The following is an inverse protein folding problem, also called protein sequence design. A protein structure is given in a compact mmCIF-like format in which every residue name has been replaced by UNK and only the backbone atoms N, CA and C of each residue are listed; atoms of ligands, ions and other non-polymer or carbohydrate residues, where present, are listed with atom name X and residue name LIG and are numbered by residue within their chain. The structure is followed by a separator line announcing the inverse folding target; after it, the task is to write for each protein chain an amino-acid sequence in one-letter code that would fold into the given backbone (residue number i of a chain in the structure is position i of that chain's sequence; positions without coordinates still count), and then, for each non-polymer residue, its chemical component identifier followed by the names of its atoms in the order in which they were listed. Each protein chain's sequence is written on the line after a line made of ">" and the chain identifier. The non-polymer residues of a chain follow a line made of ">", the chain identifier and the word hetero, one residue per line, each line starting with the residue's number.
data_IF_266656354054
#
_entry.id   IF_266656354054
#
_cell.length_a   1.000
_cell.length_b   1.000
_cell.length_c   1.000
_cell.angle_alpha   90.00
_cell.angle_beta   90.00
_cell.angle_gamma   90.00
#
_symmetry.space_group_name_H-M   'P 1'
#
loop_
_entity.id
_entity.type
_entity.pdbx_description
1 polymer ?
#
# COMPACT_ATOMS: atom_id res chain seq x y z
N UNK A 1 14.89 -32.43 7.55
CA UNK A 1 14.67 -30.85 6.72
C UNK A 1 13.01 -30.23 7.58
N UNK A 2 13.06 -29.56 8.37
CA UNK A 2 11.76 -28.96 9.43
C UNK A 2 11.11 -27.83 8.57
N UNK A 3 10.41 -27.89 7.56
CA UNK A 3 10.32 -26.48 6.46
C UNK A 3 9.23 -26.19 7.62
N UNK A 4 10.05 -24.61 7.96
CA UNK A 4 9.30 -23.91 8.69
C UNK A 4 8.07 -22.89 7.56
N UNK A 5 6.82 -23.29 7.68
CA UNK A 5 5.98 -23.23 6.91
C UNK A 5 5.78 -21.34 7.27
N UNK A 6 6.05 -20.91 6.42
CA UNK A 6 6.40 -19.53 6.05
C UNK A 6 4.87 -18.99 6.16
N UNK A 7 4.79 -18.23 7.64
CA UNK A 7 3.42 -17.66 8.00
C UNK A 7 3.01 -16.14 7.08
N UNK A 8 2.03 -16.79 6.51
CA UNK A 8 1.05 -16.10 5.41
C UNK A 8 1.22 -14.46 6.13
N UNK A 9 2.01 -13.81 5.57
CA UNK A 9 1.16 -12.68 5.71
C UNK A 9 -0.10 -11.45 5.45
N UNK A 10 -0.68 -11.33 5.99
CA UNK A 10 -2.30 -10.94 5.41
C UNK A 10 -2.14 -9.80 4.50
N UNK A 11 -1.46 -9.52 3.91
CA UNK A 11 -0.83 -8.77 2.71
C UNK A 11 -0.91 -9.99 1.86
N UNK A 12 -0.57 -11.46 2.16
CA UNK A 12 -0.32 -12.21 0.34
C UNK A 12 -1.32 -12.38 0.00
N UNK A 13 -2.76 -12.39 -0.12
CA UNK A 13 -3.75 -12.48 -0.46
C UNK A 13 -3.64 -10.74 -1.39
N UNK A 14 -3.09 -9.85 -0.89
CA UNK A 14 -2.51 -8.52 -2.06
C UNK A 14 -2.13 -9.01 -3.39
N UNK A 15 -1.18 -9.86 -3.12
CA UNK A 15 0.08 -9.92 -4.05
C UNK A 15 -0.80 -10.64 -5.42
N UNK A 16 -2.10 -11.48 -5.02
CA UNK A 16 -2.88 -12.28 -6.55
C UNK A 16 -3.96 -11.30 -7.26
N UNK A 17 -4.48 -9.94 -6.49
CA UNK A 17 -4.98 -9.47 -6.63
C UNK A 17 -4.78 -7.78 -7.02
N UNK A 18 -3.29 -7.65 -6.59
CA UNK A 18 -2.71 -6.54 -7.01
C UNK A 18 -2.24 -5.84 -8.19
N UNK A 19 -2.18 -4.90 -9.10
CA UNK A 19 -2.20 -4.73 -10.04
C UNK A 19 -0.72 -4.72 -10.37
N UNK A 20 -0.22 -5.36 -11.97
CA UNK A 20 0.69 -5.09 -12.52
C UNK A 20 1.03 -3.41 -12.51
N UNK A 21 2.74 -3.62 -13.25
CA UNK A 21 3.51 -2.16 -13.60
C UNK A 21 2.53 -1.59 -15.11
N UNK A 22 1.89 -2.42 -15.87
CA UNK A 22 0.98 -2.06 -16.84
C UNK A 22 -0.24 -1.58 -16.25
N UNK A 23 -1.04 -1.86 -15.52
CA UNK A 23 -2.30 -2.28 -14.93
C UNK A 23 -2.70 -0.95 -14.30
N UNK A 24 -0.90 -0.53 -13.31
CA UNK A 24 -1.38 0.65 -12.69
C UNK A 24 -0.65 1.97 -13.13
N UNK A 25 -0.13 2.31 -14.50
CA UNK A 25 -0.28 2.76 -15.55
C UNK A 25 -1.88 3.02 -15.79
N UNK A 26 -2.52 2.20 -16.41
CA UNK A 26 -3.84 2.58 -17.13
C UNK A 26 -4.89 2.72 -15.75
N UNK A 27 -4.95 2.37 -14.45
CA UNK A 27 -5.51 2.77 -13.31
C UNK A 27 -5.92 4.24 -13.19
N UNK A 28 -3.68 4.42 -12.93
CA UNK A 28 -3.91 6.12 -12.89
C UNK A 28 -4.48 6.97 -13.82
N UNK A 29 -4.32 6.42 -15.17
CA UNK A 29 -5.22 7.35 -15.87
C UNK A 29 -6.66 7.24 -15.76
N UNK A 30 -7.45 5.68 -15.62
CA UNK A 30 -8.50 6.01 -15.36
C UNK A 30 -9.59 6.19 -13.62
N UNK A 31 -8.73 5.91 -12.66
CA UNK A 31 -9.11 5.71 -11.28
C UNK A 31 -8.36 6.71 -10.98
N UNK A 32 -7.45 7.68 -10.79
CA UNK A 32 -6.48 8.50 -10.82
C UNK A 32 -5.92 8.51 -9.08
N UNK A 33 -6.21 9.73 -8.64
CA UNK A 33 -5.24 9.48 -7.24
C UNK A 33 -6.62 8.83 -6.21
N UNK A 34 -7.40 8.22 -6.61
CA UNK A 34 -8.46 7.48 -5.73
C UNK A 34 -7.55 6.22 -5.47
N UNK A 35 -7.16 5.76 -6.17
CA UNK A 35 -6.23 4.11 -5.97
C UNK A 35 -4.92 4.12 -5.78
N UNK A 36 -4.16 5.15 -5.70
CA UNK A 36 -2.63 5.43 -5.45
C UNK A 36 -2.92 6.70 -4.33
N UNK A 37 -2.04 5.90 -2.88
CA UNK A 37 -1.62 6.99 -2.13
C UNK A 37 -0.28 7.61 -2.21
N UNK A 38 0.30 7.66 -3.06
CA UNK A 38 1.59 8.02 -3.35
C UNK A 38 1.38 8.47 -5.15
N UNK A 39 3.08 9.50 -4.94
CA UNK A 39 3.39 9.93 -6.33
C UNK A 39 3.01 9.16 -7.19
N UNK A 40 2.07 9.69 -8.35
CA UNK A 40 2.26 8.22 -9.35
C UNK A 40 1.86 7.62 -9.34
N UNK A 41 1.88 6.42 -9.79
CA UNK A 41 1.37 4.61 -9.53
C UNK A 41 2.29 4.26 -8.41
N UNK A 42 2.33 4.81 -7.13
CA UNK A 42 3.04 4.53 -5.89
C UNK A 42 1.95 4.20 -5.13
N UNK A 43 2.13 2.97 -4.20
CA UNK A 43 0.89 2.48 -3.19
C UNK A 43 -0.20 2.67 -3.80
N UNK A 44 -0.89 1.01 -4.49
CA UNK A 44 -1.86 0.98 -4.63
C UNK A 44 -2.56 0.50 -3.78
N UNK A 45 -3.94 0.89 -4.18
CA UNK A 45 -5.13 0.31 -2.94
C UNK A 45 -6.35 -0.12 -3.86
N UNK A 46 -6.36 0.01 -4.97
CA UNK A 46 -7.55 -0.55 -5.41
C UNK A 46 -7.22 -2.68 -6.40
N UNK A 47 -8.12 -2.96 -6.33
CA UNK A 47 -7.75 -4.35 -7.00
C UNK A 47 -7.47 -4.15 -8.51
N UNK A 48 -6.62 -4.74 -8.94
CA UNK A 48 -6.27 -4.61 -10.34
C UNK A 48 -7.80 -4.34 -11.30
N UNK A 49 -7.76 -4.02 -12.50
CA UNK A 49 -8.12 -2.89 -12.91
C UNK A 49 -9.76 -3.06 -12.44
N UNK A 50 -10.04 -2.92 -11.37
CA UNK A 50 -11.08 -1.92 -10.84
C UNK A 50 -10.54 -0.94 -10.26
N UNK A 51 -11.77 0.17 -9.89
CA UNK A 51 -11.42 1.56 -8.83
C UNK A 51 -12.27 1.33 -7.71
N UNK A 52 -12.29 0.02 -7.52
CA UNK A 52 -12.81 0.18 -5.97
C UNK A 52 -11.73 -0.52 -5.18
N UNK A 53 -11.64 0.39 -3.86
CA UNK A 53 -10.70 -0.18 -2.89
C UNK A 53 -10.39 -1.36 -2.51
N UNK A 54 -9.75 -2.14 -2.04
CA UNK A 54 -9.17 -3.24 -1.51
C UNK A 54 -8.69 -2.86 -0.20
N UNK A 55 -9.05 -3.71 0.97
CA UNK A 55 -8.60 -3.62 2.51
C UNK A 55 -7.24 -4.16 2.69
N UNK A 56 -7.22 -5.40 1.52
CA UNK A 56 -5.75 -5.77 1.84
C UNK A 56 -4.42 -4.96 0.70
N UNK A 57 -5.34 -4.34 0.25
CA UNK A 57 -4.49 -2.82 -1.03
C UNK A 57 -3.74 -2.00 0.34
N UNK A 58 -4.94 -1.26 1.00
CA UNK A 58 -4.94 -0.39 1.97
C UNK A 58 -3.73 -0.82 2.79
N UNK A 59 -4.29 -2.25 3.25
CA UNK A 59 -3.09 -2.79 4.43
C UNK A 59 -1.74 -2.59 3.96
N UNK A 60 -1.73 -3.64 2.58
CA UNK A 60 -0.54 -3.43 2.04
C UNK A 60 0.41 -2.24 1.94
N UNK A 61 -0.42 -0.90 1.36
CA UNK A 61 0.24 0.58 1.22
C UNK A 61 0.61 0.91 2.62
N UNK A 62 -0.13 0.36 3.84
CA UNK A 62 0.24 1.19 5.27
C UNK A 62 1.37 0.13 5.80
N UNK A 63 1.78 -0.93 5.33
CA UNK A 63 2.91 -1.89 5.99
C UNK A 63 4.12 -1.18 4.97
N UNK A 64 3.75 -0.81 3.59
CA UNK A 64 5.02 -0.55 2.65
C UNK A 64 5.24 0.73 2.99
N UNK A 65 4.52 1.70 3.59
CA UNK A 65 4.73 2.79 3.52
C UNK A 65 5.57 2.95 4.65
N UNK A 66 5.38 2.48 5.77
CA UNK A 66 6.16 2.45 7.44
C UNK A 66 7.60 1.94 6.89
N UNK A 67 7.57 0.34 6.21
CA UNK A 67 8.91 -0.26 5.85
C UNK A 67 9.85 1.26 4.77
N UNK A 68 9.27 1.95 3.84
CA UNK A 68 10.03 2.96 3.11
C UNK A 68 10.04 4.53 4.39
N UNK A 69 9.26 4.54 5.02
CA UNK A 69 9.53 5.35 6.41
C UNK A 69 10.87 5.35 7.20
N UNK A 70 10.86 4.26 7.31
CA UNK A 70 12.09 3.68 8.18
C UNK A 70 13.68 3.51 7.41
N UNK A 71 12.88 3.15 6.53
CA UNK A 71 14.75 3.17 5.48
C UNK A 71 15.29 4.49 5.29
N UNK A 72 13.62 5.93 4.98
CA UNK A 72 14.20 6.95 4.73
C UNK A 72 14.84 7.70 5.90
N UNK A 73 14.46 7.34 6.88
CA UNK A 73 14.90 7.26 8.08
C UNK A 73 16.15 7.13 8.80
N UNK A 74 16.77 6.19 8.54
CA UNK A 74 18.07 5.76 8.47
C UNK A 74 19.14 7.05 7.24
N UNK A 75 19.94 7.43 8.34
CA UNK A 75 21.19 8.39 8.30
C UNK A 75 22.10 7.62 6.75
N UNK A 76 22.68 6.33 6.56
CA UNK A 76 22.94 5.69 5.73
C UNK A 76 22.41 5.35 4.50
N UNK A 77 21.13 5.98 4.12
CA UNK A 77 20.24 5.94 3.09
C UNK A 77 21.18 7.14 2.50
N UNK A 78 21.92 7.15 1.48
CA UNK A 78 22.72 8.04 1.11
C UNK A 78 21.83 8.30 -0.66
N UNK A 79 20.69 7.69 -1.03
CA UNK A 79 20.12 8.35 -2.13
C UNK A 79 18.46 8.57 -2.11
N UNK A 80 17.85 9.60 -0.69
CA UNK A 80 16.32 9.35 0.02
C UNK A 80 15.37 9.76 -1.41
N UNK A 81 14.86 9.29 -2.18
CA UNK A 81 13.54 9.83 -3.35
C UNK A 81 12.60 10.42 -2.32
N UNK A 82 12.42 10.26 -1.55
CA UNK A 82 11.50 10.97 -0.35
C UNK A 82 11.98 11.24 1.12
N UNK A 83 11.62 12.14 1.59
CA UNK A 83 11.68 11.93 3.13
C UNK A 83 10.93 11.22 3.84
N UNK A 84 11.22 10.68 4.88
CA UNK A 84 10.53 10.01 5.86
C UNK A 84 8.94 10.51 5.91
N UNK A 85 8.83 11.61 6.51
CA UNK A 85 7.67 12.49 6.85
C UNK A 85 6.51 12.25 5.25
N UNK A 86 6.77 11.99 4.22
CA UNK A 86 6.10 11.86 3.49
C UNK A 86 5.34 10.20 2.93
N UNK A 87 6.36 9.05 3.36
CA UNK A 87 5.88 8.32 3.82
C UNK A 87 5.18 7.97 4.77
N UNK A 88 5.03 8.94 6.36
CA UNK A 88 4.38 9.02 7.29
C UNK A 88 3.50 9.35 6.71
N UNK A 89 3.18 10.28 6.05
CA UNK A 89 2.03 10.62 5.42
C UNK A 89 1.21 10.14 4.86
N UNK A 90 1.52 8.88 4.02
CA UNK A 90 0.87 7.93 2.89
C UNK A 90 0.55 6.65 4.04
N UNK A 91 1.09 6.58 5.40
CA UNK A 91 0.89 5.48 6.31
C UNK A 91 -0.45 5.58 6.92
N UNK A 92 -0.13 7.23 7.66
CA UNK A 92 -1.26 7.94 8.40
C UNK A 92 -2.87 8.13 7.23
N UNK A 93 -2.70 8.32 5.67
CA UNK A 93 -4.07 8.06 5.06
C UNK A 93 -4.54 6.67 4.84
N UNK A 94 -3.76 5.54 4.89
CA UNK A 94 -3.60 4.26 5.00
C UNK A 94 -4.74 3.95 5.83
N UNK A 95 -4.19 3.90 7.21
CA UNK A 95 -4.62 4.01 8.57
C UNK A 95 -6.08 4.24 8.64
N UNK A 96 -6.38 5.72 8.71
CA UNK A 96 -7.55 6.24 8.63
C UNK A 96 -8.93 5.58 7.35
N UNK A 97 -8.05 5.33 5.95
CA UNK A 97 -9.03 4.32 5.67
C UNK A 97 -9.26 2.73 5.89
N UNK A 98 -8.05 2.05 7.11
CA UNK A 98 -8.58 0.84 7.35
C UNK A 98 -9.59 1.38 8.57
N UNK A 99 -8.80 2.09 9.31
CA UNK A 99 -10.21 2.45 10.34
C UNK A 99 -11.72 2.69 10.40
N UNK A 100 -11.86 3.38 9.01
CA UNK A 100 -13.15 3.80 8.61
C UNK A 100 -14.12 2.45 8.26
N UNK A 101 -13.15 1.39 7.98
CA UNK A 101 -13.91 0.19 7.40
C UNK A 101 -14.08 -0.86 8.51
N UNK A 102 -13.25 -0.51 9.37
CA UNK A 102 -13.93 -1.68 10.95
C UNK A 102 -14.87 -0.85 11.38
N UNK A 103 -15.77 0.35 10.93
CA UNK A 103 -16.78 0.80 11.68
C UNK A 103 -18.28 0.14 10.96
N UNK A 104 -18.25 -0.04 9.91
CA UNK A 104 -18.91 -0.38 8.93
C UNK A 104 -19.77 -1.80 8.37
N UNK A 105 -18.68 -2.71 9.68
CA UNK A 105 -19.06 -3.75 10.11
C UNK A 105 -19.56 -4.49 11.55
N UNK A 106 -19.28 -3.09 12.16
CA UNK A 106 -20.11 -3.60 13.54
C UNK A 106 -21.42 -2.62 14.32
N UNK A 107 -22.36 -3.02 13.12
CA UNK A 107 -23.43 -2.23 13.36
C UNK A 107 -24.17 -3.27 12.16
#
# INVERSE_FOLDING_TARGET
>A
MTGKTKKQRAWAKWSKVAPTTHERTLMLQKCGKKCFLGTKKSFPICSRNTCKRNRHGVLAAYIRAKEYASIASDSAAKSKKHRPYYYKGIASRANRMMKKTRRLYTS
#
